data_IF_701212019943
#
_entry.id   IF_701212019943
#
_cell.length_a   1.000
_cell.length_b   1.000
_cell.length_c   1.000
_cell.angle_alpha   90.00
_cell.angle_beta   90.00
_cell.angle_gamma   90.00
#
_symmetry.space_group_name_H-M   'P 1'
#
loop_
_entity.id
_entity.type
_entity.pdbx_description
1 polymer ?
#
# COMPACT_ATOMS: atom_id res chain seq x y z
N UNK A 1 -11.83 0.76 15.14
CA UNK A 1 -10.75 1.06 15.64
C UNK A 1 -10.24 2.06 16.32
N UNK A 2 -8.93 1.97 17.54
CA UNK A 2 -8.61 3.21 17.83
C UNK A 2 -7.21 3.39 17.23
N UNK A 3 -6.72 4.30 18.01
CA UNK A 3 -5.45 5.19 17.34
C UNK A 3 -4.06 4.02 18.48
N UNK A 4 -4.47 3.27 19.72
CA UNK A 4 -4.02 2.18 20.14
C UNK A 4 -3.89 1.13 19.76
N UNK A 5 -4.93 0.67 19.03
CA UNK A 5 -4.94 -0.80 18.67
C UNK A 5 -4.58 -0.33 17.19
N UNK A 6 -4.33 0.59 16.24
CA UNK A 6 -3.96 1.08 15.16
C UNK A 6 -2.32 0.97 15.23
N UNK A 7 -1.70 1.45 16.06
CA UNK A 7 -0.39 2.06 16.54
C UNK A 7 0.21 1.29 17.24
N UNK A 8 -0.08 -0.13 18.23
CA UNK A 8 0.25 -1.11 18.45
C UNK A 8 0.57 -2.42 17.84
N UNK A 9 2.31 -2.72 18.31
CA UNK A 9 2.62 -4.04 17.46
C UNK A 9 1.99 -5.17 17.63
N UNK A 10 1.64 -6.29 16.64
CA UNK A 10 1.14 -7.18 16.83
C UNK A 10 1.87 -8.38 16.69
N UNK A 11 2.00 -9.50 17.11
CA UNK A 11 2.89 -11.05 17.18
C UNK A 11 2.38 -11.67 15.75
N UNK A 12 1.05 -11.14 15.06
CA UNK A 12 0.95 -11.90 13.74
C UNK A 12 1.15 -10.80 12.53
N UNK A 13 1.76 -10.25 13.18
CA UNK A 13 2.36 -9.11 12.27
C UNK A 13 3.89 -9.21 12.90
N UNK A 14 4.52 -9.83 12.87
CA UNK A 14 6.23 -10.13 12.84
C UNK A 14 6.42 -8.54 13.68
N UNK A 15 5.63 -8.83 14.77
CA UNK A 15 6.14 -6.99 15.34
C UNK A 15 5.71 -6.38 14.84
N UNK A 16 5.38 -5.88 13.93
CA UNK A 16 4.78 -4.65 12.96
C UNK A 16 3.41 -4.03 13.78
N UNK A 17 3.02 -3.20 13.95
CA UNK A 17 1.09 -2.38 13.81
C UNK A 17 0.69 -2.33 12.44
N UNK A 18 -0.49 -2.52 12.85
CA UNK A 18 -1.53 -2.04 10.97
C UNK A 18 -1.01 -0.75 10.76
N UNK A 19 -1.03 0.15 11.75
CA UNK A 19 -0.14 1.57 11.19
C UNK A 19 0.76 1.79 10.21
N UNK A 20 1.97 0.70 11.03
CA UNK A 20 3.19 0.54 10.12
C UNK A 20 3.17 0.31 8.36
N UNK A 21 2.02 -1.08 8.29
CA UNK A 21 1.67 -1.33 7.09
C UNK A 21 0.82 -0.21 6.69
N UNK A 22 -0.18 0.20 6.89
CA UNK A 22 -1.14 1.64 6.38
C UNK A 22 0.06 2.26 6.11
N UNK A 23 0.63 2.97 6.79
CA UNK A 23 1.86 4.04 6.12
C UNK A 23 2.96 3.35 5.08
N UNK A 24 2.77 2.32 5.00
CA UNK A 24 3.72 1.60 3.96
C UNK A 24 3.06 1.67 2.37
N UNK A 25 1.79 1.27 2.81
CA UNK A 25 1.00 1.47 1.14
C UNK A 25 0.99 3.46 1.09
N UNK A 26 0.44 3.89 2.07
CA UNK A 26 0.41 5.17 1.40
C UNK A 26 1.55 6.27 1.07
N UNK A 27 3.20 6.03 1.61
CA UNK A 27 4.21 6.37 0.65
C UNK A 27 4.20 5.61 -0.46
N UNK A 28 3.78 4.40 -0.77
CA UNK A 28 4.17 4.35 -2.22
C UNK A 28 3.26 4.82 -3.23
N UNK A 29 2.18 5.43 -2.41
CA UNK A 29 1.17 5.80 -3.55
C UNK A 29 1.84 7.49 -3.32
N UNK A 30 2.20 8.09 -2.13
CA UNK A 30 2.54 9.42 -2.47
C UNK A 30 3.47 9.50 -3.43
N UNK A 31 4.57 8.00 -3.51
CA UNK A 31 5.65 8.41 -4.61
C UNK A 31 4.53 8.01 -6.20
N UNK A 32 4.08 7.43 -6.13
CA UNK A 32 3.55 7.09 -7.25
C UNK A 32 2.67 8.27 -7.90
N UNK A 33 2.38 9.22 -6.93
CA UNK A 33 1.63 10.13 -7.38
C UNK A 33 2.72 11.77 -8.00
N UNK A 34 3.55 11.71 -7.08
CA UNK A 34 4.42 12.56 -7.70
C UNK A 34 5.19 12.06 -8.46
N UNK A 35 5.27 11.30 -9.41
CA UNK A 35 6.23 10.57 -10.71
C UNK A 35 5.99 11.20 -11.94
N UNK A 36 7.08 11.79 -12.25
CA UNK A 36 7.25 12.67 -13.70
C UNK A 36 7.82 11.80 -14.78
N UNK A 37 7.40 12.21 -15.98
CA UNK A 37 7.65 11.58 -17.17
C UNK A 37 9.53 11.43 -17.20
N UNK A 38 10.23 10.71 -17.87
CA UNK A 38 11.62 10.11 -17.87
C UNK A 38 12.87 10.50 -16.72
N UNK A 39 11.75 10.23 -15.42
CA UNK A 39 12.57 10.46 -13.94
C UNK A 39 13.12 8.99 -13.75
N UNK A 40 13.89 9.00 -12.88
CA UNK A 40 14.37 8.07 -12.28
C UNK A 40 13.48 7.90 -10.81
N UNK A 41 13.21 6.88 -10.11
CA UNK A 41 12.59 6.73 -8.98
C UNK A 41 12.88 5.35 -8.01
N UNK A 42 12.57 5.28 -6.68
CA UNK A 42 12.93 4.50 -5.76
C UNK A 42 12.20 4.45 -4.64
N UNK A 43 11.38 3.67 -4.82
CA UNK A 43 10.27 3.42 -3.49
C UNK A 43 10.75 2.78 -2.35
N UNK A 44 12.29 2.25 -2.14
CA UNK A 44 13.22 2.49 -1.24
C UNK A 44 13.70 3.60 -0.44
N UNK A 45 13.83 4.49 -1.23
CA UNK A 45 14.29 5.69 -1.17
C UNK A 45 12.95 6.98 -0.30
N UNK A 46 11.81 6.31 -0.98
CA UNK A 46 10.17 6.83 -0.11
C UNK A 46 10.18 7.52 0.97
N UNK A 47 10.03 9.05 1.00
CA UNK A 47 9.78 10.02 2.38
C UNK A 47 9.36 9.21 3.17
N UNK A 48 9.67 8.54 4.34
CA UNK A 48 9.39 8.09 5.46
C UNK A 48 8.75 9.09 6.47
N UNK A 49 7.36 9.21 7.11
CA UNK A 49 6.62 9.93 7.78
C UNK A 49 6.18 8.94 9.01
N UNK A 50 6.69 8.73 9.62
CA UNK A 50 5.96 7.95 11.91
C UNK A 50 4.84 8.47 11.82
N UNK A 51 4.27 9.46 11.65
CA UNK A 51 3.19 10.15 12.14
C UNK A 51 2.26 9.38 11.71
N UNK A 52 2.30 8.93 10.36
CA UNK A 52 1.12 8.05 9.68
C UNK A 52 0.80 6.80 10.41
N UNK A 53 2.09 6.42 11.34
CA UNK A 53 1.83 4.69 11.80
C UNK A 53 1.15 4.66 13.54
N UNK A 54 0.32 6.44 13.37
CA UNK A 54 0.23 6.30 15.26
C UNK A 54 -1.02 7.20 15.21
N UNK A 55 -1.10 8.29 13.74
CA UNK A 55 -2.50 9.27 13.86
C UNK A 55 -3.12 8.80 12.10
N UNK A 56 -4.62 7.85 12.86
CA UNK A 56 -5.50 7.50 11.97
C UNK A 56 -5.99 8.35 11.35
N UNK A 57 -6.22 9.93 11.46
CA UNK A 57 -7.08 10.87 11.03
C UNK A 57 -5.86 11.10 9.63
N UNK A 58 -4.42 11.35 10.15
CA UNK A 58 -3.86 12.05 9.22
C UNK A 58 -3.96 10.74 7.86
N UNK A 59 -3.37 9.91 8.50
CA UNK A 59 -3.66 8.45 7.35
C UNK A 59 -5.01 8.37 6.51
N UNK A 60 -5.96 8.66 6.88
CA UNK A 60 -7.53 9.30 6.48
C UNK A 60 -7.28 10.49 5.50
N UNK A 61 -6.99 10.95 5.91
CA UNK A 61 -6.83 12.76 4.93
C UNK A 61 -5.88 12.41 4.15
N UNK A 62 -4.51 11.87 4.18
CA UNK A 62 -3.80 11.69 2.89
C UNK A 62 -4.29 10.05 1.92
N UNK A 63 -5.30 9.20 2.73
CA UNK A 63 -6.04 8.27 1.69
C UNK A 63 -7.16 9.08 0.45
N UNK A 64 -7.91 9.84 1.57
CA UNK A 64 -8.91 10.67 0.64
C UNK A 64 -8.23 11.34 -0.76
N UNK A 65 -7.33 12.65 0.26
CA UNK A 65 -6.37 13.18 -1.15
C UNK A 65 -5.80 12.36 -2.36
N UNK A 66 -5.44 10.63 -1.99
CA UNK A 66 -5.06 9.99 -3.14
C UNK A 66 -6.14 9.57 -3.86
N UNK A 67 -7.14 9.47 -2.69
CA UNK A 67 -8.82 8.82 -3.93
C UNK A 67 -9.15 10.29 -4.67
N UNK A 68 -9.33 11.04 -4.28
CA UNK A 68 -9.29 12.30 -5.20
C UNK A 68 -8.11 12.81 -6.61
N UNK A 69 -7.33 12.44 -5.93
CA UNK A 69 -6.07 12.39 -7.76
C UNK A 69 -5.92 11.16 -8.38
N UNK A 70 -7.23 10.25 -7.91
CA UNK A 70 -7.33 8.79 -8.84
C UNK A 70 -8.70 9.30 -10.09
N UNK A 71 -9.04 10.72 -9.68
CA UNK A 71 -9.81 11.20 -10.75
C UNK A 71 -9.18 11.92 -12.05
N UNK A 72 -7.58 12.65 -11.71
CA UNK A 72 -7.17 13.08 -12.53
C UNK A 72 -6.88 11.94 -13.56
N UNK A 73 -6.90 12.13 -14.43
CA UNK A 73 -6.51 11.17 -15.59
C UNK A 73 -4.86 11.44 -16.13
N UNK A 74 -3.89 10.64 -15.81
CA UNK A 74 -2.47 10.65 -16.18
C UNK A 74 -2.35 9.62 -17.31
N UNK A 75 -1.50 10.21 -18.38
CA UNK A 75 -0.77 9.97 -19.47
C UNK A 75 0.02 8.48 -18.97
N UNK A 76 0.15 7.47 -20.03
CA UNK A 76 1.27 6.50 -19.66
C UNK A 76 2.82 7.36 -20.26
N UNK A 77 3.63 7.31 -19.96
CA UNK A 77 5.28 7.66 -20.09
C UNK A 77 5.84 7.15 -19.63
N UNK A 78 7.28 6.59 -20.04
CA UNK A 78 8.76 6.04 -20.00
C UNK A 78 9.10 6.77 -18.39
N UNK A 79 10.10 5.69 -17.53
CA UNK A 79 10.55 6.35 -16.39
C UNK A 79 11.36 5.23 -16.17
N UNK A 80 12.06 4.98 -15.06
CA UNK A 80 13.42 4.32 -14.76
C UNK A 80 12.81 3.88 -13.53
N UNK A 81 12.89 2.73 -12.56
CA UNK A 81 12.91 2.43 -11.50
C UNK A 81 14.46 1.83 -10.90
N UNK A 82 14.62 2.78 -9.73
CA UNK A 82 16.07 2.20 -8.96
C UNK A 82 15.62 1.18 -8.36
N UNK A 83 15.90 -0.15 -7.50
CA UNK A 83 15.71 -0.60 -6.90
C UNK A 83 17.01 -1.26 -6.22
N UNK A 84 16.62 -1.21 -4.96
CA UNK A 84 18.11 -1.86 -3.46
C UNK A 84 18.00 -3.39 -3.84
N UNK A 85 19.37 -3.87 -4.13
CA UNK A 85 19.55 -5.46 -3.71
C UNK A 85 19.91 -5.68 -2.32
N UNK A 86 20.87 -4.67 -1.99
CA UNK A 86 21.20 -4.93 -0.41
C UNK A 86 21.71 -3.31 -0.13
N UNK A 87 22.63 -3.12 0.54
CA UNK A 87 22.53 -1.80 1.56
C UNK A 87 23.09 -0.84 0.20
N UNK A 88 23.96 -1.10 -0.47
CA UNK A 88 24.80 -0.20 -1.39
C UNK A 88 25.09 -0.85 -2.58
N UNK A 89 24.45 -2.04 -3.13
CA UNK A 89 23.96 -2.79 -3.97
C UNK A 89 22.60 -2.26 -4.97
N UNK A 90 22.45 -2.04 -6.11
CA UNK A 90 21.07 -1.55 -6.27
C UNK A 90 21.09 -1.59 -8.22
N UNK A 91 20.09 -1.88 -8.79
CA UNK A 91 19.94 -1.69 -10.67
C UNK A 91 18.89 -0.31 -10.33
N UNK A 92 18.66 -0.32 -11.87
CA UNK A 92 17.61 -0.09 -12.42
C UNK A 92 17.10 -0.40 -13.86
N UNK A 93 16.31 -0.18 -13.89
CA UNK A 93 15.41 -0.85 -14.65
C UNK A 93 14.25 0.30 -15.51
N UNK A 94 14.30 0.10 -16.80
CA UNK A 94 13.27 0.91 -17.58
C UNK A 94 11.70 -0.01 -17.25
N UNK A 95 10.54 1.42 -17.43
CA UNK A 95 9.43 0.85 -16.76
C UNK A 95 8.68 2.34 -17.41
N UNK A 96 7.29 2.37 -17.20
CA UNK A 96 6.66 3.51 -17.35
C UNK A 96 5.59 3.62 -16.12
N UNK A 97 4.61 4.38 -16.33
CA UNK A 97 3.71 4.96 -15.40
C UNK A 97 2.20 3.95 -15.20
N UNK A 98 1.97 3.40 -16.22
CA UNK A 98 0.88 2.43 -15.77
C UNK A 98 1.66 1.42 -15.38
N UNK A 99 2.27 0.52 -15.37
CA UNK A 99 3.59 -0.39 -14.65
C UNK A 99 3.73 -0.13 -13.77
N UNK A 100 3.61 1.14 -12.84
CA UNK A 100 4.20 1.09 -11.87
C UNK A 100 3.02 1.38 -11.06
N UNK A 101 1.51 1.94 -11.32
CA UNK A 101 0.28 1.92 -10.98
C UNK A 101 -0.35 0.59 -10.98
N UNK A 102 -0.29 -0.52 -11.37
CA UNK A 102 -0.28 -1.53 -11.18
C UNK A 102 0.38 -2.53 -10.60
N UNK A 103 1.52 -1.99 -10.48
CA UNK A 103 2.49 -2.87 -9.10
C UNK A 103 2.07 -1.88 -7.57
N UNK A 104 2.15 -0.57 -7.88
CA UNK A 104 1.10 0.17 -6.46
C UNK A 104 0.02 -0.77 -5.63
N UNK A 105 -0.93 -0.54 -7.15
CA UNK A 105 -1.70 -1.42 -6.35
C UNK A 105 -1.62 -3.51 -5.88
N UNK A 106 -1.25 -3.60 -6.67
CA UNK A 106 -0.95 -4.79 -6.01
C UNK A 106 0.17 -5.06 -4.71
N UNK A 107 0.72 -4.21 -4.49
CA UNK A 107 1.55 -4.24 -3.77
C UNK A 107 0.32 -3.50 -2.41
N UNK A 108 -0.37 -2.42 -2.58
CA UNK A 108 -1.45 -2.16 -1.73
C UNK A 108 -2.55 -3.17 -1.28
N UNK A 109 -2.92 -4.42 -2.07
CA UNK A 109 -3.60 -5.59 -2.20
C UNK A 109 -2.76 -6.30 -1.22
N UNK A 110 -1.86 -6.22 -1.47
CA UNK A 110 -0.64 -7.43 -1.10
C UNK A 110 -0.60 -6.73 0.92
N UNK A 111 -0.55 -5.75 1.07
CA UNK A 111 -0.61 -4.83 2.27
C UNK A 111 -1.79 -5.37 3.06
N UNK A 112 -3.15 -5.22 2.55
CA UNK A 112 -4.36 -4.82 3.30
C UNK A 112 -4.62 -6.52 2.98
N UNK A 113 -4.33 -7.40 2.62
CA UNK A 113 -4.51 -9.28 3.52
C UNK A 113 -3.41 -9.28 4.56
N UNK A 114 -2.15 -8.58 4.31
CA UNK A 114 -1.64 -8.81 5.77
C UNK A 114 -2.22 -8.00 7.04
N UNK A 115 -3.02 -6.93 6.62
CA UNK A 115 -3.79 -6.07 7.81
C UNK A 115 -4.86 -6.57 7.83
N UNK A 116 -5.78 -7.76 7.02
CA UNK A 116 -6.54 -8.15 7.19
C UNK A 116 -6.19 -9.40 8.16
N UNK A 117 -5.06 -10.31 8.40
CA UNK A 117 -4.75 -10.82 9.19
C UNK A 117 -4.75 -10.46 10.42
N UNK A 118 -3.57 -9.16 10.81
CA UNK A 118 -3.74 -8.20 11.71
C UNK A 118 -5.09 -8.22 12.53
N UNK A 119 -6.44 -7.60 11.63
CA UNK A 119 -7.43 -7.69 12.00
C UNK A 119 -8.24 -8.86 12.56
N UNK A 120 -7.84 -9.80 11.75
CA UNK A 120 -9.34 -10.77 12.45
C UNK A 120 -8.40 -12.19 13.79
N UNK A 121 -7.30 -11.91 13.83
CA UNK A 121 -6.35 -12.55 14.66
C UNK A 121 -6.55 -11.99 15.93
N UNK A 122 -6.69 -10.47 15.97
CA UNK A 122 -6.57 -9.50 17.18
C UNK A 122 -7.97 -8.71 17.92
N UNK A 123 -8.59 -8.66 16.57
CA UNK A 123 -9.54 -7.69 17.25
C UNK A 123 -11.05 -8.34 16.49
N UNK A 124 -11.82 -9.51 17.21
CA UNK A 124 -12.76 -10.08 16.84
C UNK A 124 -14.33 -9.47 16.60
N UNK A 125 -14.15 -8.41 17.29
CA UNK A 125 -15.39 -7.56 17.63
C UNK A 125 -15.62 -6.25 15.96
N UNK A 126 -14.05 -6.60 15.67
CA UNK A 126 -14.18 -5.77 14.33
C UNK A 126 -14.52 -6.27 12.84
N UNK A 127 -15.64 -5.88 12.02
CA UNK A 127 -15.60 -6.54 10.96
C UNK A 127 -15.51 -5.80 9.80
N UNK A 128 -14.51 -6.31 8.89
CA UNK A 128 -14.14 -5.60 7.79
C UNK A 128 -14.77 -6.67 6.40
N UNK A 129 -14.74 -6.25 5.64
CA UNK A 129 -15.69 -6.73 4.05
C UNK A 129 -15.08 -7.66 3.88
N UNK A 130 -15.99 -8.67 3.60
CA UNK A 130 -15.59 -9.83 3.05
C UNK A 130 -14.00 -9.81 2.24
N UNK A 131 -14.36 -9.36 1.44
CA UNK A 131 -13.51 -8.83 -0.04
C UNK A 131 -12.58 -7.99 0.13
N UNK A 132 -11.69 -7.80 1.37
CA UNK A 132 -11.26 -6.72 1.99
C UNK A 132 -9.68 -7.70 1.51
N UNK A 133 -8.72 -7.02 1.37
CA UNK A 133 -7.40 -7.16 0.88
C UNK A 133 -7.02 -8.50 -0.08
N UNK A 134 -8.14 -9.01 -0.83
CA UNK A 134 -8.47 -10.16 -2.09
C UNK A 134 -8.05 -9.22 -3.10
N UNK A 135 -7.27 -9.56 -4.03
CA UNK A 135 -7.47 -9.28 -5.68
C UNK A 135 -8.97 -9.23 -6.64
N UNK A 136 -8.48 -8.36 -7.77
CA UNK A 136 -9.78 -8.83 -8.42
C UNK A 136 -10.34 -10.30 -9.08
N UNK A 137 -8.64 -10.82 -9.53
CA UNK A 137 -9.06 -12.40 -9.90
C UNK A 137 -9.29 -13.28 -8.44
N UNK A 138 -8.99 -12.75 -7.63
CA UNK A 138 -9.45 -13.66 -6.49
C UNK A 138 -10.97 -13.70 -6.08
N UNK A 139 -11.40 -12.58 -6.13
CA UNK A 139 -12.84 -12.76 -5.98
C UNK A 139 -13.46 -13.27 -7.03
N UNK A 140 -13.12 -13.06 -8.00
CA UNK A 140 -13.73 -13.55 -9.48
C UNK A 140 -13.96 -15.21 -9.17
N UNK A 141 -12.75 -15.37 -8.71
CA UNK A 141 -12.55 -17.23 -8.71
C UNK A 141 -13.51 -17.56 -7.44
N UNK A 142 -13.53 -16.75 -6.23
CA UNK A 142 -14.47 -17.50 -5.23
C UNK A 142 -16.16 -17.04 -5.46
N UNK A 143 -16.51 -16.51 -6.87
CA UNK A 143 -17.78 -16.10 -7.03
C UNK A 143 -18.35 -17.14 -7.74
N UNK A 144 -16.90 -17.80 -8.52
CA UNK A 144 -17.37 -18.87 -9.47
C UNK A 144 -17.96 -19.91 -8.84
N UNK A 145 -16.93 -20.15 -7.17
CA UNK A 145 -17.68 -21.50 -6.57
C UNK A 145 -18.84 -21.25 -5.69
N UNK A 146 -20.00 -22.03 -6.22
CA UNK A 146 -21.17 -21.73 -5.77
C UNK A 146 -20.93 -22.07 -4.18
N UNK A 147 -21.67 -21.52 -3.28
CA UNK A 147 -21.55 -21.52 -1.47
C UNK A 147 -22.45 -22.49 -1.56
#
# INVERSE_FOLDING_TARGET
MTEEDYSRTLSTLHGASIGQHARHIIEFVDCLLLIQENETISYDDRKRDTNLERNLNDYLSRSNDFIHSLYQKKDNFPLRIKFYLDKDLYTITDSNYFREELFVLDHTIHHLAIIKIGITENFPDLRIPAEFGFTASTIRAKNLIPS
#
